data_IF_160808687248
#
_entry.id   IF_160808687248
#
_cell.length_a   1.000
_cell.length_b   1.000
_cell.length_c   1.000
_cell.angle_alpha   90.00
_cell.angle_beta   90.00
_cell.angle_gamma   90.00
#
_symmetry.space_group_name_H-M   'P 1'
#
loop_
_entity.id
_entity.type
_entity.pdbx_description
1 polymer ?
#
# COMPACT_ATOMS: atom_id res chain seq x y z
N UNK A 1 -59.08 -27.45 -47.58
CA UNK A 1 -59.09 -26.10 -46.57
C UNK A 1 -57.85 -25.84 -45.25
N UNK A 2 -56.86 -25.90 -45.91
CA UNK A 2 -55.56 -26.34 -45.00
C UNK A 2 -55.34 -24.67 -44.48
N UNK A 3 -55.08 -24.53 -43.15
CA UNK A 3 -54.88 -23.57 -42.30
C UNK A 3 -53.20 -23.69 -42.03
N UNK A 4 -52.24 -23.13 -42.71
CA UNK A 4 -50.94 -23.04 -42.34
C UNK A 4 -50.88 -22.06 -40.68
N UNK A 5 -50.25 -22.49 -39.76
CA UNK A 5 -49.81 -22.00 -38.49
C UNK A 5 -48.47 -22.12 -38.91
N UNK A 6 -48.52 -20.47 -39.12
CA UNK A 6 -46.43 -20.35 -39.14
C UNK A 6 -46.42 -19.55 -37.26
N UNK A 7 -45.73 -21.09 -37.05
CA UNK A 7 -44.79 -19.89 -35.72
C UNK A 7 -43.49 -19.82 -35.77
N UNK A 8 -43.60 -18.21 -35.54
CA UNK A 8 -42.63 -17.26 -35.78
C UNK A 8 -41.94 -17.62 -34.32
N UNK A 9 -41.04 -18.61 -34.56
CA UNK A 9 -39.95 -18.64 -33.23
C UNK A 9 -38.99 -17.84 -32.94
N UNK A 10 -39.39 -16.26 -32.46
CA UNK A 10 -38.47 -15.58 -31.77
C UNK A 10 -37.46 -16.03 -30.97
N UNK A 11 -35.98 -16.05 -31.11
CA UNK A 11 -34.79 -16.83 -30.97
C UNK A 11 -34.59 -14.96 -29.57
N UNK A 12 -35.09 -15.67 -28.62
CA UNK A 12 -35.03 -14.77 -28.16
C UNK A 12 -33.19 -14.99 -27.45
N UNK A 13 -32.31 -14.17 -28.64
CA UNK A 13 -30.61 -14.23 -27.70
C UNK A 13 -30.94 -13.07 -26.96
N UNK A 14 -30.47 -13.81 -25.66
CA UNK A 14 -29.88 -13.02 -24.73
C UNK A 14 -28.64 -12.75 -24.57
N UNK A 15 -28.12 -11.46 -25.53
CA UNK A 15 -27.27 -11.25 -25.24
C UNK A 15 -26.89 -10.80 -24.21
N UNK A 16 -26.09 -11.43 -23.57
CA UNK A 16 -25.69 -10.23 -22.70
C UNK A 16 -24.54 -9.18 -22.86
N UNK A 17 -24.98 -8.12 -22.79
CA UNK A 17 -24.84 -6.79 -23.16
C UNK A 17 -22.98 -6.48 -22.92
N UNK A 18 -21.77 -7.16 -23.07
CA UNK A 18 -20.84 -6.50 -22.71
C UNK A 18 -20.79 -5.00 -22.08
N UNK A 19 -20.91 -4.64 -20.88
CA UNK A 19 -21.04 -3.54 -20.62
C UNK A 19 -19.59 -3.12 -21.12
N UNK A 20 -19.12 -1.99 -21.78
CA UNK A 20 -17.82 -1.95 -22.17
C UNK A 20 -16.96 -1.33 -21.05
N UNK A 21 -15.53 -2.02 -20.72
CA UNK A 21 -14.88 -1.58 -19.41
C UNK A 21 -14.76 -0.48 -19.84
N UNK A 22 -13.90 0.51 -18.54
CA UNK A 22 -13.13 1.70 -18.51
C UNK A 22 -12.05 1.86 -19.60
N UNK A 23 -12.25 2.84 -20.42
CA UNK A 23 -11.37 3.38 -20.99
C UNK A 23 -10.15 4.06 -20.22
N UNK A 24 -10.25 4.29 -18.85
CA UNK A 24 -8.99 4.95 -18.13
C UNK A 24 -8.81 4.35 -16.62
N UNK A 25 -7.94 3.55 -15.89
CA UNK A 25 -7.60 3.26 -14.44
C UNK A 25 -7.15 4.60 -13.71
N UNK A 26 -7.35 4.72 -12.59
CA UNK A 26 -7.13 6.08 -12.04
C UNK A 26 -6.98 5.57 -10.88
N UNK A 27 -5.39 4.92 -10.80
CA UNK A 27 -4.51 4.53 -9.29
C UNK A 27 -3.85 5.26 -8.51
N UNK A 28 -4.76 5.14 -7.78
CA UNK A 28 -4.11 5.79 -6.12
C UNK A 28 -2.53 5.66 -5.83
N UNK A 29 -1.51 6.43 -5.48
CA UNK A 29 0.12 5.98 -4.83
C UNK A 29 0.50 7.09 -4.27
N UNK A 30 1.46 6.73 -3.58
CA UNK A 30 2.36 7.62 -2.58
C UNK A 30 3.78 7.72 -2.85
N UNK A 31 4.40 8.61 -2.39
CA UNK A 31 6.02 8.89 -2.39
C UNK A 31 7.09 8.06 -1.98
N UNK A 32 8.02 7.11 -2.39
CA UNK A 32 8.78 6.60 -1.88
C UNK A 32 9.29 5.11 -2.13
N UNK A 33 9.86 4.64 -1.74
CA UNK A 33 10.83 3.10 -2.66
C UNK A 33 9.83 2.18 -2.71
N UNK A 34 9.06 2.12 -0.94
CA UNK A 34 8.01 0.93 -0.80
C UNK A 34 6.66 1.11 -2.05
N UNK A 35 7.05 1.78 -2.94
CA UNK A 35 5.83 1.88 -3.91
C UNK A 35 6.78 1.97 -5.79
N UNK A 36 8.09 1.46 -5.27
CA UNK A 36 8.53 0.78 -6.45
C UNK A 36 8.27 0.22 -7.42
N UNK A 37 6.79 -0.74 -7.57
CA UNK A 37 6.52 -1.73 -8.36
C UNK A 37 5.64 -0.55 -9.38
N UNK A 38 5.18 0.15 -8.64
CA UNK A 38 4.27 1.34 -9.45
C UNK A 38 4.81 2.28 -10.31
N UNK A 39 6.21 2.51 -9.65
CA UNK A 39 7.20 3.26 -10.53
C UNK A 39 7.77 2.59 -12.09
N UNK A 40 7.95 1.02 -11.62
CA UNK A 40 8.56 0.35 -12.59
C UNK A 40 6.89 0.10 -13.28
N UNK A 41 5.77 0.09 -13.17
CA UNK A 41 4.82 -0.64 -13.81
C UNK A 41 4.49 0.91 -14.45
N UNK A 42 4.30 2.02 -14.06
CA UNK A 42 4.37 3.41 -14.54
C UNK A 42 5.18 3.62 -16.01
N UNK A 43 6.37 3.83 -15.43
CA UNK A 43 7.90 3.97 -16.50
C UNK A 43 7.85 3.07 -17.50
N UNK A 44 7.65 1.42 -16.93
CA UNK A 44 7.70 0.61 -18.59
C UNK A 44 6.00 0.57 -19.40
N UNK A 45 5.29 1.31 -18.38
CA UNK A 45 3.41 0.65 -19.52
C UNK A 45 3.10 -0.55 -19.19
N UNK A 46 3.51 -0.72 -18.05
CA UNK A 46 3.02 -2.52 -17.88
C UNK A 46 1.25 -2.82 -17.92
N UNK A 47 0.40 -2.13 -17.23
CA UNK A 47 -0.99 -2.03 -17.33
C UNK A 47 -1.54 -1.51 -18.78
N UNK A 48 -1.03 -1.05 -19.15
CA UNK A 48 -1.48 -0.71 -20.81
C UNK A 48 -1.40 -2.03 -21.47
N UNK A 49 0.60 -2.00 -21.57
CA UNK A 49 0.42 -3.34 -22.22
C UNK A 49 -0.13 -4.50 -21.81
N UNK A 50 -0.70 -5.31 -21.12
CA UNK A 50 -1.24 -6.25 -20.37
C UNK A 50 -2.43 -6.08 -20.82
N UNK A 51 -3.03 -4.78 -20.85
CA UNK A 51 -4.50 -4.54 -21.25
C UNK A 51 -5.05 -4.57 -22.50
N UNK A 52 -3.95 -3.98 -23.52
CA UNK A 52 -3.56 -4.26 -25.03
C UNK A 52 -3.70 -5.81 -25.23
N UNK A 53 -2.84 -6.42 -24.43
CA UNK A 53 -2.86 -7.76 -24.85
C UNK A 53 -4.03 -8.83 -25.02
N UNK A 54 -4.85 -7.95 -23.97
CA UNK A 54 -6.36 -8.72 -23.89
C UNK A 54 -7.45 -7.86 -24.30
N UNK A 55 -7.10 -7.14 -25.34
CA UNK A 55 -7.95 -6.48 -26.21
C UNK A 55 -8.54 -5.44 -25.52
N UNK A 56 -8.21 -4.79 -24.84
CA UNK A 56 -8.45 -3.20 -24.05
C UNK A 56 -7.58 -2.31 -24.55
N UNK A 57 -7.91 -1.18 -25.00
CA UNK A 57 -7.77 -0.09 -25.32
C UNK A 57 -7.41 1.29 -23.95
N UNK A 58 -6.60 0.75 -22.72
CA UNK A 58 -6.71 1.34 -21.25
C UNK A 58 -5.95 2.46 -21.15
N UNK A 59 -6.20 3.58 -20.76
CA UNK A 59 -5.01 4.79 -20.47
C UNK A 59 -4.86 4.33 -18.78
N UNK A 60 -3.74 4.59 -17.79
CA UNK A 60 -3.85 4.55 -16.58
C UNK A 60 -3.22 5.90 -16.10
N UNK A 61 -3.98 6.57 -15.36
CA UNK A 61 -3.51 7.80 -14.61
C UNK A 61 -3.21 7.60 -12.74
N UNK A 62 -2.26 7.72 -12.47
CA UNK A 62 -1.47 7.47 -11.44
C UNK A 62 -1.49 9.40 -10.83
N UNK A 63 -2.21 8.77 -9.87
CA UNK A 63 -2.53 9.99 -8.52
C UNK A 63 -1.78 10.04 -7.41
N UNK A 64 -1.21 10.68 -6.98
CA UNK A 64 -0.05 10.94 -5.90
C UNK A 64 -1.23 11.55 -4.42
N UNK A 65 -1.14 11.29 -3.45
CA UNK A 65 -1.87 11.21 -2.07
C UNK A 65 -0.80 11.20 -1.20
N UNK A 66 -1.10 11.78 0.18
CA UNK A 66 0.02 11.97 1.33
C UNK A 66 0.41 11.02 2.24
N UNK A 67 -0.91 10.02 2.19
CA UNK A 67 -0.96 8.87 3.03
C UNK A 67 -2.54 7.75 2.35
N UNK A 68 -2.37 6.90 3.42
CA UNK A 68 -3.64 6.04 3.38
C UNK A 68 -5.41 7.07 3.49
N UNK A 69 -5.60 7.57 4.52
CA UNK A 69 -6.53 8.09 4.84
C UNK A 69 -7.32 9.09 3.86
N UNK A 70 -6.21 9.96 3.09
CA UNK A 70 -6.85 10.82 2.21
C UNK A 70 -6.69 9.87 0.64
N UNK A 71 -5.79 8.98 0.09
CA UNK A 71 -6.25 7.48 -0.42
C UNK A 71 -7.87 7.33 -0.44
N UNK A 72 -8.10 6.42 0.93
CA UNK A 72 -9.62 6.14 1.27
C UNK A 72 -10.30 7.13 0.78
N UNK A 73 -10.49 8.35 1.02
CA UNK A 73 -11.32 9.36 0.83
C UNK A 73 -11.47 9.50 -0.60
N UNK A 74 -10.35 9.22 -1.38
CA UNK A 74 -10.08 9.29 -2.77
C UNK A 74 -11.05 8.50 -3.91
N UNK A 75 -10.50 7.11 -3.07
CA UNK A 75 -11.27 5.95 -3.35
C UNK A 75 -12.97 6.18 -2.96
N UNK A 76 -12.97 6.77 -1.90
CA UNK A 76 -14.82 6.95 -1.35
C UNK A 76 -15.01 7.41 -2.65
N UNK A 77 -14.86 8.62 -2.65
CA UNK A 77 -15.34 9.48 -3.23
C UNK A 77 -15.03 10.14 -4.93
N UNK A 78 -15.31 8.44 -5.25
CA UNK A 78 -14.98 8.08 -7.07
C UNK A 78 -13.92 8.63 -7.94
N UNK A 79 -12.86 9.23 -7.27
CA UNK A 79 -12.06 10.47 -7.40
C UNK A 79 -9.94 9.36 -8.32
N UNK A 80 -10.28 8.39 -7.59
CA UNK A 80 -9.44 7.32 -8.07
C UNK A 80 -10.22 5.69 -8.21
N UNK A 81 -9.57 4.48 -8.95
CA UNK A 81 -10.71 3.40 -9.01
C UNK A 81 -9.49 2.32 -8.62
N UNK A 82 -8.76 2.33 -8.32
CA UNK A 82 -7.66 1.77 -7.78
C UNK A 82 -6.66 2.29 -6.78
N UNK A 83 -6.71 1.72 -4.88
CA UNK A 83 -5.93 2.30 -3.89
C UNK A 83 -4.46 1.51 -3.63
N UNK A 84 -3.43 1.91 -3.90
CA UNK A 84 -2.59 1.08 -3.27
C UNK A 84 -2.01 1.88 -2.05
N UNK A 85 -1.98 1.33 -0.67
CA UNK A 85 -1.40 2.33 0.19
C UNK A 85 -1.21 0.74 1.88
N UNK A 86 -1.00 1.29 2.82
CA UNK A 86 -0.63 0.26 4.13
C UNK A 86 -1.91 -0.42 4.42
N UNK A 87 -1.93 -1.58 5.00
CA UNK A 87 -3.05 -2.85 5.30
C UNK A 87 -3.61 -2.00 6.48
N UNK A 88 -3.48 -1.12 7.23
CA UNK A 88 -4.42 -0.83 8.38
C UNK A 88 -5.26 0.58 7.38
N UNK A 89 -4.92 1.01 6.58
CA UNK A 89 -5.94 1.51 5.50
C UNK A 89 -6.65 0.65 4.98
N UNK A 90 -6.69 -0.05 4.50
CA UNK A 90 -7.25 -0.96 3.54
C UNK A 90 -8.48 -1.98 4.52
N UNK A 91 -7.58 -2.20 5.77
CA UNK A 91 -8.61 -2.93 6.55
C UNK A 91 -9.60 -2.47 7.32
N UNK A 92 -9.28 -1.27 7.63
CA UNK A 92 -10.42 0.03 8.14
C UNK A 92 -11.21 0.16 6.78
N UNK A 93 -11.07 0.55 5.80
CA UNK A 93 -12.00 0.43 4.54
C UNK A 93 -12.86 -0.92 4.31
N UNK A 94 -11.90 -1.53 4.52
CA UNK A 94 -12.68 -2.93 4.22
C UNK A 94 -13.95 -3.60 5.62
N UNK A 95 -13.56 -3.06 6.52
CA UNK A 95 -14.69 -3.82 7.74
C UNK A 95 -15.75 -2.54 7.52
N UNK A 96 -15.43 -1.45 7.26
CA UNK A 96 -16.19 -0.25 7.12
C UNK A 96 -17.34 -0.23 5.78
N UNK A 97 -17.07 -1.20 4.68
CA UNK A 97 -17.59 -1.21 3.55
C UNK A 97 -18.75 -1.83 3.36
N UNK A 98 -20.02 -1.22 2.92
CA UNK A 98 -21.10 -1.93 3.14
C UNK A 98 -21.87 -1.74 1.61
N UNK A 99 -22.09 -2.43 0.93
CA UNK A 99 -23.05 -2.30 -0.68
C UNK A 99 -22.11 -1.70 -1.69
N UNK A 100 -22.14 -0.68 -2.49
CA UNK A 100 -21.07 -0.18 -3.54
C UNK A 100 -19.74 0.01 -2.51
N UNK A 101 -19.82 0.32 -2.03
CA UNK A 101 -18.58 0.83 -1.04
C UNK A 101 -17.37 -0.52 -0.28
N UNK A 102 -18.33 -1.89 -0.82
CA UNK A 102 -17.44 -2.92 -0.25
C UNK A 102 -15.95 -2.96 -1.18
N UNK A 103 -14.67 -2.63 -0.15
CA UNK A 103 -13.59 -2.71 -1.25
C UNK A 103 -13.01 -4.45 -0.66
N UNK A 104 -12.46 -5.13 -1.75
CA UNK A 104 -11.35 -5.93 -1.92
C UNK A 104 -10.24 -5.85 -2.13
N UNK A 105 -9.12 -6.17 -1.48
CA UNK A 105 -7.75 -6.47 -1.95
C UNK A 105 -7.70 -7.36 -3.13
N UNK A 106 -6.61 -7.06 -4.06
CA UNK A 106 -6.30 -7.59 -5.30
C UNK A 106 -4.99 -8.58 -4.82
N UNK A 107 -3.87 -7.59 -4.38
CA UNK A 107 -2.59 -8.32 -4.03
C UNK A 107 -1.91 -7.37 -3.18
N UNK A 108 -0.79 -7.53 -2.26
CA UNK A 108 0.17 -6.92 -1.86
C UNK A 108 1.44 -6.67 -2.63
N UNK A 109 2.13 -5.41 -2.63
CA UNK A 109 3.02 -5.31 -3.39
C UNK A 109 4.54 -5.23 -2.84
N UNK A 110 4.79 -6.56 -2.04
CA UNK A 110 5.97 -6.41 -1.47
C UNK A 110 6.59 -5.75 0.12
N UNK A 111 7.53 -6.13 0.49
CA UNK A 111 7.70 -5.62 1.58
C UNK A 111 9.26 -5.33 1.79
N UNK A 112 9.56 -4.04 2.29
CA UNK A 112 10.30 -3.24 2.40
C UNK A 112 10.80 -2.72 4.17
N UNK A 113 11.90 -2.87 5.12
CA UNK A 113 11.91 -2.99 6.45
C UNK A 113 12.27 -1.38 6.16
N UNK A 114 11.15 -1.00 6.88
CA UNK A 114 11.03 0.60 7.36
C UNK A 114 11.78 0.76 9.33
N UNK A 115 12.25 1.88 9.50
CA UNK A 115 12.71 2.36 11.05
C UNK A 115 12.26 3.74 11.29
N UNK A 116 12.13 3.69 12.85
CA UNK A 116 11.80 4.74 13.25
C UNK A 116 13.25 5.44 13.69
N UNK A 117 13.49 6.53 12.91
CA UNK A 117 14.80 6.92 13.55
C UNK A 117 14.53 8.75 14.24
N UNK A 118 15.49 9.08 14.90
CA UNK A 118 15.99 10.24 15.92
C UNK A 118 16.92 10.51 15.67
N UNK A 119 16.90 11.87 15.74
CA UNK A 119 18.58 13.33 16.20
C UNK A 119 18.40 13.18 17.84
N UNK A 120 17.64 12.52 18.60
CA UNK A 120 17.81 12.75 20.07
C UNK A 120 18.62 11.51 20.61
N UNK A 121 19.59 12.34 20.97
CA UNK A 121 20.89 11.56 21.55
C UNK A 121 20.72 10.55 22.79
N UNK A 122 19.31 10.86 23.45
CA UNK A 122 18.77 10.55 24.52
C UNK A 122 17.88 8.91 24.47
N UNK A 123 17.41 9.16 22.58
CA UNK A 123 16.54 8.24 22.62
C UNK A 123 16.92 7.15 22.01
N UNK A 124 17.33 5.77 22.70
CA UNK A 124 17.96 4.54 21.72
C UNK A 124 17.15 3.37 21.90
N UNK A 125 15.87 3.74 22.79
CA UNK A 125 14.53 2.72 22.63
C UNK A 125 13.16 2.99 22.90
N UNK A 126 12.13 2.76 22.52
CA UNK A 126 10.67 3.25 22.44
C UNK A 126 10.62 3.80 23.89
N UNK A 127 10.95 3.11 24.85
CA UNK A 127 10.70 3.47 26.21
C UNK A 127 11.01 4.96 26.74
N UNK A 128 11.99 5.03 25.66
CA UNK A 128 13.37 6.17 26.34
C UNK A 128 12.19 7.85 25.67
N UNK A 129 11.33 7.55 24.83
CA UNK A 129 10.64 8.73 24.39
C UNK A 129 9.93 9.70 25.41
N UNK A 130 9.92 10.76 25.73
CA UNK A 130 9.24 11.53 26.20
C UNK A 130 8.22 12.59 25.66
N UNK A 131 7.40 13.62 26.03
CA UNK A 131 6.65 14.67 25.97
C UNK A 131 7.51 15.20 24.95
N UNK A 132 8.61 15.26 25.31
CA UNK A 132 9.48 16.56 24.45
C UNK A 132 9.58 16.30 23.13
N UNK A 133 9.44 15.14 22.73
CA UNK A 133 9.80 14.35 21.27
C UNK A 133 8.71 14.58 20.42
N UNK A 134 8.79 14.54 19.32
CA UNK A 134 7.63 14.24 18.01
C UNK A 134 8.45 13.63 17.15
N UNK A 135 7.73 12.35 16.68
CA UNK A 135 7.43 11.60 16.26
C UNK A 135 6.74 11.88 14.40
N UNK A 136 7.27 12.24 13.34
CA UNK A 136 6.43 12.24 12.10
C UNK A 136 6.13 11.06 12.09
N UNK A 137 5.09 10.65 11.12
CA UNK A 137 4.29 9.58 10.32
C UNK A 137 3.61 10.24 9.45
N UNK A 138 2.92 9.54 8.44
CA UNK A 138 1.94 9.88 7.51
C UNK A 138 0.51 9.69 7.70
N UNK A 139 0.09 9.60 8.79
CA UNK A 139 -1.24 9.71 9.57
C UNK A 139 -1.15 9.06 10.76
N UNK A 140 -1.58 10.01 11.71
CA UNK A 140 -1.37 9.70 13.42
C UNK A 140 -2.87 9.10 13.66
N UNK A 141 -2.73 7.42 14.16
CA UNK A 141 -3.48 6.69 14.34
C UNK A 141 -4.02 6.02 13.01
N UNK A 142 -3.59 6.29 12.05
CA UNK A 142 -4.05 5.56 10.95
C UNK A 142 -3.06 5.19 9.80
N UNK A 143 -2.03 5.25 9.77
CA UNK A 143 -0.80 5.24 9.31
C UNK A 143 -0.40 3.46 9.39
N UNK A 144 0.61 2.80 8.53
CA UNK A 144 0.74 1.61 8.67
C UNK A 144 1.64 1.82 10.21
N UNK A 145 2.79 3.37 10.14
CA UNK A 145 4.04 3.62 11.20
C UNK A 145 2.81 3.97 12.48
N UNK A 146 2.13 4.13 12.49
CA UNK A 146 1.16 4.92 13.87
C UNK A 146 0.84 3.25 14.31
N UNK A 147 0.37 2.57 13.25
CA UNK A 147 -0.11 0.81 13.80
C UNK A 147 0.93 0.19 14.62
N UNK A 148 2.51 0.11 14.10
CA UNK A 148 3.42 -0.42 14.34
C UNK A 148 3.61 0.08 15.69
N UNK A 149 3.73 1.22 16.05
CA UNK A 149 4.15 2.20 17.28
C UNK A 149 3.04 1.31 18.30
N UNK A 150 1.62 1.91 17.95
CA UNK A 150 0.99 1.16 18.58
C UNK A 150 1.09 -0.76 18.99
N UNK A 151 0.88 -1.48 18.18
CA UNK A 151 1.44 -2.93 18.39
C UNK A 151 2.60 -2.89 19.72
N UNK A 152 3.75 -2.04 19.04
CA UNK A 152 4.77 -1.86 19.98
C UNK A 152 4.63 -1.48 21.43
N UNK A 153 3.65 0.06 21.29
CA UNK A 153 3.35 0.23 22.76
C UNK A 153 2.65 -0.79 23.66
N UNK A 154 1.90 -1.43 22.96
CA UNK A 154 1.12 -2.69 23.58
C UNK A 154 2.10 -3.69 24.46
N UNK A 155 3.20 -3.86 23.50
CA UNK A 155 4.42 -5.08 24.05
C UNK A 155 5.63 -4.54 25.22
N UNK A 156 5.37 -3.08 24.93
CA UNK A 156 6.62 -2.65 25.96
C UNK A 156 5.66 -2.00 27.39
N UNK A 157 4.43 -1.77 27.44
CA UNK A 157 3.97 -1.33 27.92
C UNK A 157 2.49 -1.70 28.72
N UNK A 158 2.31 -2.83 27.87
CA UNK A 158 0.99 -3.38 28.46
C UNK A 158 -0.11 -3.05 27.55
N UNK A 159 -1.20 -4.42 27.69
CA UNK A 159 -2.57 -4.14 27.08
C UNK A 159 -3.39 -3.11 27.14
N UNK A 160 -3.79 -2.29 26.46
CA UNK A 160 -4.44 -0.90 26.57
C UNK A 160 -3.54 0.16 26.01
N UNK A 161 -2.30 -0.18 26.52
CA UNK A 161 -1.44 1.12 25.81
C UNK A 161 -1.13 1.71 24.53
N UNK A 162 -2.01 0.93 23.63
CA UNK A 162 -1.53 0.94 22.03
C UNK A 162 -1.54 2.75 21.50
N UNK A 163 -2.47 3.74 22.33
CA UNK A 163 -2.44 5.61 22.07
C UNK A 163 -1.01 5.77 23.08
N UNK A 164 -0.10 5.31 23.92
CA UNK A 164 0.92 5.73 24.33
C UNK A 164 1.66 7.13 23.60
N UNK A 165 1.81 6.44 22.24
CA UNK A 165 3.04 7.68 21.66
C UNK A 165 2.15 8.33 20.62
N UNK A 166 0.99 8.41 21.19
CA UNK A 166 0.04 9.39 19.98
C UNK A 166 -0.12 10.81 20.26
N UNK A 167 0.30 11.35 21.42
CA UNK A 167 0.24 12.47 21.92
C UNK A 167 1.65 13.15 21.37
N UNK A 168 2.76 12.45 21.03
CA UNK A 168 4.28 13.29 20.27
C UNK A 168 4.21 12.68 18.92
N UNK A 169 3.39 12.28 18.28
CA UNK A 169 2.99 11.74 16.81
C UNK A 169 2.69 12.86 15.96
N UNK A 170 2.95 13.15 14.90
CA UNK A 170 2.57 14.38 13.99
C UNK A 170 2.28 13.79 12.69
N UNK A 171 1.33 14.21 11.88
CA UNK A 171 1.29 14.04 10.27
C UNK A 171 2.12 14.66 9.73
N UNK A 172 2.89 14.19 8.92
CA UNK A 172 3.76 14.47 7.83
C UNK A 172 3.98 13.60 6.76
N UNK A 173 4.04 14.21 5.52
CA UNK A 173 4.17 13.57 4.11
C UNK A 173 5.52 12.82 4.71
N UNK A 174 6.35 11.92 4.18
CA UNK A 174 8.04 11.33 4.38
C UNK A 174 8.72 12.77 3.27
N UNK A 175 8.66 13.41 2.49
CA UNK A 175 9.85 13.95 1.88
C UNK A 175 9.29 15.46 2.74
N UNK A 176 8.59 16.10 3.68
CA UNK A 176 8.04 17.02 4.37
C UNK A 176 8.95 16.65 5.96
N UNK A 177 8.53 15.05 6.17
CA UNK A 177 9.47 14.90 7.50
C UNK A 177 10.77 14.81 7.00
N UNK A 178 11.25 14.11 6.27
CA UNK A 178 12.67 14.33 5.98
C UNK A 178 13.42 15.91 5.85
N UNK A 179 12.46 16.63 5.25
CA UNK A 179 13.10 17.89 5.32
C UNK A 179 13.24 18.70 6.95
N UNK A 180 11.94 18.58 7.46
CA UNK A 180 12.07 18.68 8.68
C UNK A 180 13.01 17.93 9.27
N UNK A 181 13.41 16.94 9.59
CA UNK A 181 14.04 16.20 10.41
C UNK A 181 15.42 16.45 10.22
N UNK A 182 16.13 16.56 8.76
CA UNK A 182 17.11 17.38 8.58
C UNK A 182 17.86 18.27 9.09
N UNK A 183 16.55 19.29 8.75
CA UNK A 183 16.36 20.92 9.02
C UNK A 183 16.65 21.47 10.31
N UNK A 184 16.20 20.35 11.85
CA UNK A 184 16.11 20.51 12.88
C UNK A 184 15.06 21.34 13.42
N UNK A 185 13.90 21.14 13.03
CA UNK A 185 12.86 22.15 13.07
C UNK A 185 11.65 21.62 13.90
N UNK A 186 10.49 21.40 13.32
CA UNK A 186 9.14 21.00 14.78
C UNK A 186 9.57 19.61 14.67
N UNK A 187 10.34 18.31 14.12
CA UNK A 187 10.33 17.66 14.95
C UNK A 187 11.72 16.91 14.87
N UNK A 188 12.28 15.75 15.90
CA UNK A 188 13.55 15.40 16.18
C UNK A 188 13.07 13.99 15.90
N UNK A 189 12.49 13.14 15.19
CA UNK A 189 12.11 11.80 14.98
C UNK A 189 11.08 11.65 13.54
N UNK A 190 11.18 10.59 12.94
CA UNK A 190 10.51 9.88 11.83
C UNK A 190 10.59 8.67 11.77
N UNK A 191 9.06 7.94 11.65
CA UNK A 191 9.25 6.60 11.04
C UNK A 191 9.25 6.69 9.51
N UNK A 192 10.30 6.72 9.07
CA UNK A 192 11.10 6.77 7.75
C UNK A 192 11.00 5.39 6.91
N UNK A 193 10.61 5.71 5.58
CA UNK A 193 10.89 4.98 4.50
C UNK A 193 12.04 4.75 3.92
N UNK A 194 12.67 4.18 2.91
CA UNK A 194 13.02 4.01 1.80
C UNK A 194 12.71 4.90 0.70
N UNK A 195 13.26 5.80 -0.18
CA UNK A 195 14.96 6.47 0.39
C UNK A 195 15.26 6.99 1.35
N UNK A 196 14.20 8.05 1.86
CA UNK A 196 13.84 8.89 3.16
C UNK A 196 15.11 8.83 3.88
N UNK A 197 14.86 7.43 4.66
CA UNK A 197 15.39 6.86 5.81
C UNK A 197 16.67 6.48 4.97
N UNK A 198 17.11 6.27 4.86
CA UNK A 198 18.84 6.00 3.87
C UNK A 198 19.62 7.57 3.64
N UNK A 199 18.76 8.60 3.60
CA UNK A 199 19.41 9.78 2.97
C UNK A 199 19.32 10.45 4.89
N UNK A 200 18.71 10.12 5.57
CA UNK A 200 18.52 10.63 7.36
C UNK A 200 19.79 9.82 7.85
N UNK A 201 19.97 8.70 7.49
CA UNK A 201 21.11 7.81 8.21
C UNK A 201 22.61 7.91 7.84
N UNK A 202 22.26 9.12 6.62
CA UNK A 202 23.80 10.04 5.93
C UNK A 202 24.27 10.71 7.50
N UNK A 203 23.33 11.76 8.63
CA UNK A 203 23.58 11.95 9.13
C UNK A 203 24.33 11.65 10.54
N UNK A 204 25.16 11.94 11.35
CA UNK A 204 26.02 10.64 12.06
C UNK A 204 25.13 11.41 13.49
N UNK A 205 24.30 12.70 13.31
CA UNK A 205 23.67 12.79 14.48
C UNK A 205 22.16 12.24 14.59
N UNK A 206 21.84 11.43 13.64
CA UNK A 206 20.49 10.29 13.02
C UNK A 206 20.41 9.04 13.64
N UNK A 207 19.77 8.40 14.17
CA UNK A 207 20.05 6.87 14.09
C UNK A 207 18.54 6.04 14.63
N UNK A 208 18.96 5.18 14.42
CA UNK A 208 17.62 3.84 14.26
C UNK A 208 17.65 3.49 15.79
N UNK A 209 16.07 3.59 16.52
CA UNK A 209 15.35 3.93 17.52
C UNK A 209 14.86 1.76 17.45
N UNK A 210 14.30 1.70 16.61
CA UNK A 210 13.70 0.63 16.52
C UNK A 210 12.86 0.46 14.64
N UNK A 211 13.05 -0.91 14.21
CA UNK A 211 12.46 -1.17 12.71
C UNK A 211 11.20 -1.58 13.34
N UNK A 212 10.49 -2.05 11.54
CA UNK A 212 9.16 -2.36 11.69
C UNK A 212 9.12 -4.04 12.07
N UNK A 213 10.32 -4.69 11.70
CA UNK A 213 9.82 -6.54 12.63
C UNK A 213 10.02 -5.86 13.68
N UNK A 214 11.18 -5.32 14.18
CA UNK A 214 11.15 -5.14 15.83
C UNK A 214 9.74 -4.84 16.53
N UNK A 215 9.45 -3.86 16.53
CA UNK A 215 8.14 -2.99 16.60
C UNK A 215 6.54 -4.21 16.69
N UNK A 216 6.86 -5.23 15.53
CA UNK A 216 5.16 -5.98 15.39
C UNK A 216 5.67 -7.57 15.08
N UNK A 217 6.96 -8.12 15.44
CA UNK A 217 7.47 -9.29 15.07
C UNK A 217 7.60 -9.87 14.24
N UNK A 218 6.98 -9.80 12.95
CA UNK A 218 6.99 -10.59 12.14
C UNK A 218 7.29 -9.58 10.22
N UNK A 219 7.54 -10.06 9.52
CA UNK A 219 7.46 -8.67 8.28
C UNK A 219 5.56 -8.84 7.95
N UNK A 220 5.41 -7.38 7.41
CA UNK A 220 4.25 -7.29 7.27
C UNK A 220 4.38 -6.03 5.91
N UNK A 221 3.54 -6.73 5.01
CA UNK A 221 3.49 -6.07 3.31
C UNK A 221 3.81 -4.58 3.54
N UNK A 222 4.21 -4.24 2.58
CA UNK A 222 4.05 -2.31 2.60
C UNK A 222 2.76 -2.30 2.29
N UNK A 223 1.66 -2.57 1.86
CA UNK A 223 0.32 -2.33 1.82
C UNK A 223 -0.63 -3.52 0.70
N UNK A 224 -1.38 -2.83 0.22
CA UNK A 224 -2.57 -3.90 -0.24
C UNK A 224 -2.81 -2.78 -1.55
N UNK A 225 -3.06 -3.45 -3.16
CA UNK A 225 -3.61 -2.59 -3.65
C UNK A 225 -5.18 -3.44 -3.74
N UNK A 226 -6.11 -2.49 -3.53
CA UNK A 226 -7.76 -2.59 -3.43
C UNK A 226 -8.40 -1.86 -4.47
N UNK A 227 -9.75 -2.33 -4.51
CA UNK A 227 -10.59 -1.81 -5.24
C UNK A 227 -12.39 -1.95 -4.66
N UNK A 228 -13.30 -1.30 -5.60
CA UNK A 228 -14.71 -1.60 -4.90
C UNK A 228 -14.65 -2.92 -5.75
N UNK A 229 -15.90 -3.91 -4.93
CA UNK A 229 -15.90 -4.72 -5.39
C UNK A 229 -17.17 -4.61 -7.03
N UNK A 230 -18.02 -3.98 -6.90
CA UNK A 230 -18.95 -2.69 -7.58
C UNK A 230 -17.38 -3.11 -8.98
N UNK A 231 -16.51 -2.34 -8.89
CA UNK A 231 -15.23 -1.95 -9.88
C UNK A 231 -14.99 -3.27 -10.14
N UNK A 232 -14.38 -4.36 -9.94
CA UNK A 232 -14.17 -5.35 -9.86
C UNK A 232 -14.97 -6.57 -11.02
N UNK A 233 -16.49 -5.86 -10.01
CA UNK A 233 -17.29 -6.74 -11.34
C UNK A 233 -17.65 -6.35 -12.43
N UNK A 234 -17.68 -5.10 -12.97
CA UNK A 234 -17.77 -4.15 -14.18
C UNK A 234 -16.69 -3.95 -14.58
N UNK A 235 -15.15 -4.33 -13.96
CA UNK A 235 -13.87 -4.47 -15.16
C UNK A 235 -12.95 -5.64 -14.80
N UNK A 236 -14.03 -6.57 -15.35
CA UNK A 236 -12.73 -7.99 -15.23
C UNK A 236 -11.96 -7.71 -16.11
N UNK A 237 -11.59 -7.37 -16.99
CA UNK A 237 -10.48 -7.65 -17.84
C UNK A 237 -9.37 -6.21 -17.34
N UNK A 238 -9.65 -5.01 -17.13
CA UNK A 238 -8.94 -4.10 -16.21
C UNK A 238 -8.81 -4.90 -15.17
N UNK A 239 -8.97 -5.58 -14.12
CA UNK A 239 -8.40 -6.08 -12.85
C UNK A 239 -7.77 -7.15 -13.43
N UNK A 240 -7.51 -8.68 -14.54
CA UNK A 240 -6.76 -8.69 -14.21
C UNK A 240 -5.42 -8.49 -15.36
N UNK A 241 -5.93 -7.50 -16.07
CA UNK A 241 -4.40 -6.69 -17.01
C UNK A 241 -3.91 -6.38 -15.12
N UNK A 242 -4.18 -5.57 -14.22
CA UNK A 242 -3.65 -4.90 -13.43
C UNK A 242 -3.01 -5.88 -12.45
N UNK A 243 -3.29 -7.14 -12.34
CA UNK A 243 -2.76 -8.17 -11.77
C UNK A 243 -1.54 -8.89 -12.31
N UNK A 244 -2.26 -9.20 -13.81
CA UNK A 244 -0.64 -9.26 -14.68
C UNK A 244 0.57 -8.47 -14.42
N UNK A 245 0.21 -7.10 -14.60
CA UNK A 245 1.05 -6.22 -14.21
C UNK A 245 1.78 -6.14 -13.26
N UNK A 246 1.44 -6.08 -12.56
CA UNK A 246 1.76 -6.22 -11.08
C UNK A 246 2.92 -7.28 -11.43
N UNK A 247 2.59 -8.33 -11.30
CA UNK A 247 3.55 -9.43 -11.69
C UNK A 247 4.54 -9.36 -12.08
N UNK A 248 4.59 -8.75 -13.68
CA UNK A 248 5.59 -8.68 -14.52
C UNK A 248 6.40 -7.43 -13.36
N UNK A 249 6.33 -6.57 -13.11
CA UNK A 249 6.54 -5.83 -12.27
C UNK A 249 7.85 -6.65 -11.01
N UNK A 250 7.18 -7.54 -10.32
CA UNK A 250 7.33 -7.76 -9.54
C UNK A 250 9.46 -8.87 -10.26
N UNK A 251 8.60 -9.74 -11.62
CA UNK A 251 9.59 -10.20 -11.71
C UNK A 251 11.05 -9.59 -12.55
N UNK A 252 10.59 -8.08 -13.06
CA UNK A 252 11.06 -7.45 -13.18
C UNK A 252 12.59 -6.75 -12.80
N UNK A 253 11.39 -6.41 -11.36
CA UNK A 253 12.71 -6.12 -10.22
C UNK A 253 13.43 -6.99 -9.27
N UNK A 254 12.67 -8.20 -9.32
CA UNK A 254 13.53 -9.27 -8.86
C UNK A 254 15.00 -9.49 -9.73
N UNK A 255 14.80 -9.46 -11.14
CA UNK A 255 15.68 -9.81 -12.47
C UNK A 255 16.57 -8.86 -12.39
N UNK A 256 16.22 -7.46 -12.86
CA UNK A 256 17.02 -6.56 -13.50
C UNK A 256 16.88 -5.46 -12.09
N UNK A 257 17.23 -5.49 -10.78
CA UNK A 257 17.20 -4.37 -9.65
C UNK A 257 17.94 -3.13 -10.44
N UNK A 258 18.74 -2.93 -11.80
CA UNK A 258 18.90 -1.65 -11.62
C UNK A 258 18.28 -0.84 -12.53
N UNK A 259 17.68 -1.41 -13.76
CA UNK A 259 16.27 -1.51 -14.50
C UNK A 259 15.00 -0.51 -13.82
N UNK A 260 14.84 -1.04 -12.40
CA UNK A 260 13.96 -0.91 -11.26
C UNK A 260 14.39 0.52 -10.82
N UNK A 261 15.66 0.13 -10.53
CA UNK A 261 16.10 1.39 -10.14
C UNK A 261 15.71 3.11 -10.99
N UNK A 262 16.08 2.84 -12.22
CA UNK A 262 15.98 3.35 -13.10
C UNK A 262 15.02 3.83 -13.27
N UNK A 263 14.05 2.95 -13.37
CA UNK A 263 12.69 3.26 -13.40
C UNK A 263 11.94 4.15 -12.42
N UNK A 264 12.32 3.91 -11.41
CA UNK A 264 12.35 4.84 -10.04
C UNK A 264 12.52 5.94 -10.07
N UNK A 265 13.92 6.36 -10.63
CA UNK A 265 14.43 7.71 -10.59
C UNK A 265 14.02 8.92 -11.77
N UNK A 266 13.35 8.23 -12.50
CA UNK A 266 12.59 8.15 -13.68
C UNK A 266 11.61 9.25 -13.12
N UNK A 267 10.58 8.24 -12.51
CA UNK A 267 9.35 8.49 -12.11
C UNK A 267 8.93 9.09 -10.88
N UNK A 268 10.15 9.50 -10.09
CA UNK A 268 10.26 10.03 -8.88
C UNK A 268 10.71 11.17 -8.81
N UNK A 269 11.50 11.59 -9.70
CA UNK A 269 12.39 12.67 -9.82
C UNK A 269 13.64 13.12 -8.68
N UNK A 270 13.66 12.10 -8.30
CA UNK A 270 14.77 12.31 -7.04
C UNK A 270 16.04 12.34 -7.81
N UNK A 271 17.00 12.64 -6.97
CA UNK A 271 18.32 12.64 -7.49
C UNK A 271 19.45 12.03 -6.50
N UNK A 272 19.08 10.65 -6.15
CA UNK A 272 19.94 9.91 -5.25
C UNK A 272 20.56 8.79 -6.26
N UNK A 273 21.94 8.37 -6.15
CA UNK A 273 22.37 7.78 -7.22
C UNK A 273 22.29 6.44 -7.53
N UNK A 274 21.75 6.10 -8.67
CA UNK A 274 20.98 4.99 -8.86
C UNK A 274 22.18 3.52 -8.64
N UNK A 275 23.03 3.73 -8.42
CA UNK A 275 23.72 2.41 -7.11
C UNK A 275 23.27 2.38 -5.88
N UNK A 276 22.76 3.30 -4.96
CA UNK A 276 22.43 3.75 -3.76
C UNK A 276 21.10 2.96 -4.06
N UNK A 277 20.05 3.01 -4.84
CA UNK A 277 18.17 3.05 -5.16
C UNK A 277 18.88 1.85 -5.03
N UNK A 278 19.50 1.23 -6.08
CA UNK A 278 19.63 -0.40 -6.41
C UNK A 278 20.07 -1.30 -5.25
N UNK A 279 21.19 -0.86 -4.49
CA UNK A 279 21.50 -1.14 -3.18
C UNK A 279 19.94 -1.65 -2.15
N UNK A 280 19.20 -0.49 -1.91
CA UNK A 280 18.13 -0.78 -1.44
C UNK A 280 17.22 -1.60 -1.59
N UNK A 281 16.77 -1.79 -2.73
CA UNK A 281 16.20 -2.73 -3.29
C UNK A 281 16.50 -3.92 -3.59
N UNK A 282 17.51 -4.11 -3.14
CA UNK A 282 18.89 -5.70 -3.09
C UNK A 282 19.15 -5.88 -1.35
N UNK A 283 18.48 -4.99 -0.68
CA UNK A 283 19.32 -5.14 0.97
C UNK A 283 18.49 -6.57 1.19
N UNK A 284 19.13 -6.73 2.65
CA UNK A 284 18.83 -7.99 3.33
C UNK A 284 17.11 -8.15 3.78
N UNK A 285 16.47 -8.74 3.79
CA UNK A 285 14.94 -8.59 4.46
C UNK A 285 13.68 -8.11 3.19
N UNK A 286 14.62 -7.21 2.24
CA UNK A 286 13.30 -6.57 1.27
C UNK A 286 12.46 -7.87 0.02
N UNK A 287 11.37 -7.64 0.12
CA UNK A 287 11.14 -9.01 -0.64
C UNK A 287 10.31 -8.07 -1.47
N UNK A 288 10.05 -8.34 -3.27
CA UNK A 288 9.10 -8.42 -3.65
C UNK A 288 8.61 -9.51 -4.64
N UNK A 289 6.91 -9.56 -3.78
CA UNK A 289 5.95 -10.76 -3.79
C UNK A 289 4.99 -9.71 -3.89
N UNK A 290 3.71 -10.99 -4.49
CA UNK A 290 2.08 -10.07 -4.07
C UNK A 290 1.81 -10.96 -3.54
N UNK A 291 2.31 -11.37 -2.31
CA UNK A 291 1.56 -12.54 -1.10
C UNK A 291 1.13 -11.17 -0.26
N UNK A 292 0.38 -11.77 0.48
CA UNK A 292 -0.60 -10.87 1.75
C UNK A 292 0.23 -10.83 2.58
N UNK A 293 1.18 -10.17 3.53
CA UNK A 293 1.54 -10.48 4.81
C UNK A 293 1.27 -10.00 5.99
N UNK A 294 1.30 -10.23 7.06
CA UNK A 294 0.49 -9.36 8.52
C UNK A 294 -0.22 -9.06 8.30
N UNK A 295 -1.59 -9.57 7.49
CA UNK A 295 -2.82 -9.54 7.51
C UNK A 295 -3.03 -9.70 8.63
N UNK A 296 -3.21 -10.46 9.36
CA UNK A 296 -4.23 -10.95 10.64
C UNK A 296 -3.32 -10.57 11.94
N UNK A 297 -1.94 -10.20 11.76
CA UNK A 297 -1.64 -10.09 12.81
C UNK A 297 -2.02 -7.51 12.98
N UNK A 298 -2.25 -7.15 11.84
CA UNK A 298 -2.63 -5.89 12.61
C UNK A 298 -4.09 -5.83 11.95
N UNK A 299 -4.86 -6.78 11.36
CA UNK A 299 -6.55 -6.83 11.29
C UNK A 299 -6.58 -7.07 13.34
N UNK A 300 -6.10 -8.38 13.54
CA UNK A 300 -6.17 -8.78 15.17
C UNK A 300 -5.88 -6.96 15.75
N UNK A 301 -4.89 -6.41 15.99
CA UNK A 301 -4.65 -5.63 16.55
C UNK A 301 -5.64 -4.25 16.28
N UNK A 302 -5.73 -3.64 14.72
CA UNK A 302 -7.46 -2.84 14.83
C UNK A 302 -8.60 -3.57 15.81
N UNK A 303 -8.91 -4.37 15.65
CA UNK A 303 -10.14 -5.30 15.53
C UNK A 303 -9.98 -4.94 17.79
N UNK A 304 -8.73 -5.33 18.22
CA UNK A 304 -8.76 -5.88 19.87
C UNK A 304 -8.74 -4.13 20.26
N UNK A 305 -8.27 -3.22 19.55
CA UNK A 305 -7.67 -1.54 19.76
C UNK A 305 -9.68 -0.66 19.30
N UNK A 306 -10.12 -1.65 18.76
CA UNK A 306 -11.72 -0.28 18.39
C UNK A 306 -11.94 0.05 17.14
N UNK A 307 -10.58 -0.20 16.16
CA UNK A 307 -10.97 0.61 15.31
C UNK A 307 -11.70 -0.09 13.69
N UNK A 308 -11.89 -1.34 14.05
CA UNK A 308 -12.42 -2.03 13.32
C UNK A 308 -13.61 -2.97 13.55
N UNK A 309 -14.55 -2.93 13.16
CA UNK A 309 -15.65 -3.81 13.88
C UNK A 309 -16.05 -5.05 14.25
N UNK A 310 -14.83 -5.31 12.72
CA UNK A 310 -14.70 -7.04 13.05
C UNK A 310 -13.02 -7.08 12.39
N UNK A 311 -12.46 -8.28 12.82
CA UNK A 311 -11.62 -8.80 12.13
C UNK A 311 -11.70 -9.93 11.43
N UNK A 312 -10.82 -9.48 10.06
CA UNK A 312 -10.76 -10.73 9.41
C UNK A 312 -10.40 -12.07 10.02
N UNK A 313 -11.59 -13.49 9.26
CA UNK A 313 -11.53 -14.59 10.04
C UNK A 313 -10.08 -15.68 9.50
N UNK A 314 -9.90 -15.31 8.41
CA UNK A 314 -8.45 -15.66 7.68
C UNK A 314 -7.83 -14.25 6.97
N UNK A 315 -6.55 -14.47 6.71
CA UNK A 315 -6.15 -13.65 5.15
C UNK A 315 -7.22 -12.83 4.01
N UNK A 316 -7.78 -14.45 3.42
CA UNK A 316 -8.16 -14.72 1.98
C UNK A 316 -9.36 -13.97 2.45
N UNK A 317 -10.43 -13.32 3.48
CA UNK A 317 -11.31 -12.78 3.54
C UNK A 317 -11.25 -11.10 2.99
N UNK A 318 -10.85 -10.68 3.06
CA UNK A 318 -10.54 -9.33 2.77
C UNK A 318 -9.99 -9.42 1.52
N UNK A 319 -9.64 -10.23 0.52
CA UNK A 319 -9.43 -10.13 -0.62
C UNK A 319 -10.11 -11.00 -1.96
N UNK A 320 -9.21 -10.67 -3.21
CA UNK A 320 -10.24 -11.42 -4.15
C UNK A 320 -9.32 -12.86 -4.42
N UNK A 321 -10.12 -13.38 -5.47
CA UNK A 321 -9.48 -15.23 -5.37
C UNK A 321 -8.44 -15.22 -5.96
N UNK A 322 -8.14 -14.28 -6.80
CA UNK A 322 -6.80 -13.44 -7.38
C UNK A 322 -5.54 -14.84 -7.13
N UNK A 323 -5.85 -13.70 -5.77
CA UNK A 323 -4.69 -13.69 -4.85
C UNK A 323 -4.16 -15.01 -3.84
N UNK A 324 -5.38 -15.65 -3.91
CA UNK A 324 -5.43 -16.80 -2.59
C UNK A 324 -4.75 -18.11 -3.15
N UNK A 325 -3.80 -18.31 -4.12
CA UNK A 325 -3.18 -19.77 -4.27
C UNK A 325 -1.69 -19.27 -4.04
N UNK A 326 -1.28 -17.69 -3.07
CA UNK A 326 -0.10 -17.19 -2.88
C UNK A 326 -0.06 -17.73 -0.81
N UNK A 327 1.32 -17.58 -0.65
CA UNK A 327 1.38 -18.10 0.80
C UNK A 327 1.18 -16.95 2.07
N UNK A 328 0.38 -16.20 1.97
CA UNK A 328 0.09 -15.02 2.74
C UNK A 328 -0.33 -15.51 3.96
N UNK A 329 -0.54 -14.18 5.37
CA UNK A 329 -0.93 -14.95 6.27
C UNK A 329 -0.73 -13.27 7.47
#
# INVERSE_FOLDING_TARGET
MIRAVLALLVLLVSGTVARAETGVLRLGVQPGLTYLPFAVIQHENLIEKTASAAGLNLKVSYLRFSGGPAMNDGLMSDNIDVAATGIPSFLTLWAKGRGRLTVRGLMSYGYIPIALVTRNPNVRTLADFTEKDRIALPGVRTSTQAIFLGIAAERLFGPGKASHFDAITVTRAHPDAMAALLGNTEINSHFAIPPYLDAELKRPDIHVVATSIEMVGTPVSNGTIYLTEAYSQANPKTVAALYAAVNDAMVLINTDPRRAAAAYLAISGEHTPIEDIQAMITAPGVVYDIAPHGIMAVGSYLFRNGMIAAAPAEWKEPYLPLVHGEPGG
#
